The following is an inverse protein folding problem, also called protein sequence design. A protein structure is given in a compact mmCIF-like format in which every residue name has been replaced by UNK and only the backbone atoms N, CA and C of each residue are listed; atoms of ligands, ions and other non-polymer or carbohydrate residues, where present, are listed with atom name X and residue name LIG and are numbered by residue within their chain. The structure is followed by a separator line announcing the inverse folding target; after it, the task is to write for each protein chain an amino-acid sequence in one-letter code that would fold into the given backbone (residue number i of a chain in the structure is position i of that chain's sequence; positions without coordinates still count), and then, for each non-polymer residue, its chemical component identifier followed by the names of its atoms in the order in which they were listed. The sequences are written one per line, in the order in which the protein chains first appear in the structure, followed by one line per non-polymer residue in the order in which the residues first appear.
data_IF_046389842262
#
_entry.id   IF_046389842262
#
_cell.length_a   1.000
_cell.length_b   1.000
_cell.length_c   1.000
_cell.angle_alpha   90.00
_cell.angle_beta   90.00
_cell.angle_gamma   90.00
#
_symmetry.space_group_name_H-M   'P 1'
#
loop_
_entity.id
_entity.type
_entity.pdbx_description
1 polymer ?
#
# COMPACT_ATOMS: atom_id res chain seq x y z
N UNK A 1 41.78 9.08 13.52
CA UNK A 1 40.57 9.40 14.08
C UNK A 1 40.13 7.76 14.30
N UNK A 2 40.07 8.09 15.48
CA UNK A 2 39.17 6.69 15.99
C UNK A 2 37.44 6.47 15.29
N UNK A 3 37.08 5.51 15.92
CA UNK A 3 35.92 5.40 14.86
C UNK A 3 34.34 6.19 15.72
N UNK A 4 34.57 6.08 16.66
CA UNK A 4 33.76 7.51 18.34
C UNK A 4 34.40 8.90 17.25
N UNK A 5 35.68 9.31 17.29
CA UNK A 5 35.77 10.16 16.46
C UNK A 5 35.72 11.25 15.44
N UNK A 6 35.00 10.00 14.60
CA UNK A 6 35.02 10.49 13.37
C UNK A 6 33.07 10.17 13.44
N UNK A 7 32.45 9.69 13.85
CA UNK A 7 30.99 9.69 14.25
C UNK A 7 30.75 11.09 14.55
N UNK A 8 31.02 11.26 16.16
CA UNK A 8 30.80 12.69 16.45
C UNK A 8 30.96 13.78 15.36
N UNK A 9 32.41 13.65 15.00
CA UNK A 9 32.66 14.62 14.24
C UNK A 9 31.48 14.85 12.58
N UNK A 10 31.36 13.54 12.48
CA UNK A 10 30.02 13.62 11.14
C UNK A 10 28.50 14.14 11.83
N UNK A 11 28.62 14.03 13.13
CA UNK A 11 27.15 14.40 13.79
C UNK A 11 27.25 15.76 14.07
N UNK A 12 28.20 16.41 14.33
CA UNK A 12 28.32 17.98 14.29
C UNK A 12 28.67 18.53 13.00
N UNK A 13 28.69 17.88 12.00
CA UNK A 13 28.88 18.79 11.02
C UNK A 13 28.06 18.03 9.73
N UNK A 14 26.90 17.73 10.29
CA UNK A 14 25.88 17.10 8.57
C UNK A 14 24.57 16.91 9.88
N UNK A 15 24.81 16.96 10.94
CA UNK A 15 23.21 16.41 11.82
C UNK A 15 22.66 17.15 12.11
N UNK A 16 21.34 17.86 11.71
CA UNK A 16 20.02 19.46 11.81
C UNK A 16 19.86 18.64 13.60
N UNK A 17 20.52 18.90 14.68
CA UNK A 17 20.16 18.61 16.04
C UNK A 17 18.71 18.80 15.97
N UNK A 18 17.87 20.19 15.61
CA UNK A 18 16.72 20.75 16.09
C UNK A 18 15.97 19.96 15.23
N UNK A 19 15.92 19.17 14.11
CA UNK A 19 14.88 18.29 13.31
C UNK A 19 15.09 16.53 12.55
N UNK A 20 16.54 16.36 13.26
CA UNK A 20 17.25 14.93 12.94
C UNK A 20 17.06 14.10 14.24
N UNK A 21 16.59 13.31 14.64
CA UNK A 21 16.95 11.91 15.50
C UNK A 21 18.20 11.34 15.22
N UNK A 22 19.36 11.00 16.30
CA UNK A 22 20.74 10.52 15.68
C UNK A 22 20.44 9.17 14.92
N UNK A 23 19.19 8.13 15.55
CA UNK A 23 18.92 6.81 14.92
C UNK A 23 18.51 7.07 13.57
N UNK A 24 17.47 8.22 13.15
CA UNK A 24 16.53 8.68 12.63
C UNK A 24 18.50 8.86 11.39
N UNK A 25 19.06 9.95 11.42
CA UNK A 25 20.05 10.52 10.29
C UNK A 25 21.28 9.54 10.60
N UNK A 26 21.37 8.21 11.25
CA UNK A 26 22.23 7.39 10.73
C UNK A 26 21.50 6.14 9.71
N UNK A 27 19.97 5.95 10.26
CA UNK A 27 19.19 5.00 9.25
C UNK A 27 19.40 5.67 7.96
N UNK A 28 19.38 6.52 8.01
CA UNK A 28 19.43 7.54 6.49
C UNK A 28 20.79 7.38 6.01
N UNK A 29 22.04 7.80 6.58
CA UNK A 29 22.93 7.50 6.17
C UNK A 29 23.65 5.89 5.62
N UNK A 30 23.18 5.18 6.01
CA UNK A 30 23.16 3.58 6.00
C UNK A 30 22.46 2.52 4.95
N UNK A 31 21.11 3.79 4.88
CA UNK A 31 19.81 2.86 3.86
C UNK A 31 19.35 4.18 3.10
N UNK A 32 19.76 4.60 1.77
CA UNK A 32 19.61 5.21 1.29
C UNK A 32 18.08 5.27 0.79
N UNK A 33 17.46 4.37 0.23
CA UNK A 33 16.06 4.34 -0.27
C UNK A 33 15.33 3.87 0.73
N UNK A 34 14.37 4.12 0.45
CA UNK A 34 12.96 3.53 1.06
C UNK A 34 12.75 1.89 1.20
N UNK A 35 13.46 0.94 0.32
CA UNK A 35 13.58 0.16 -0.04
C UNK A 35 14.37 -0.94 0.46
N UNK A 36 15.82 -0.74 1.05
CA UNK A 36 16.91 -1.13 1.60
C UNK A 36 16.41 -0.30 3.13
N UNK A 37 15.75 0.02 3.75
CA UNK A 37 15.30 0.43 5.15
C UNK A 37 13.97 -0.36 5.22
N UNK A 38 13.17 -1.10 4.54
CA UNK A 38 12.10 -1.59 4.43
C UNK A 38 13.02 -3.41 4.96
N UNK A 39 13.88 -3.88 4.23
CA UNK A 39 14.31 -5.12 3.86
C UNK A 39 15.26 -5.24 5.25
N UNK A 40 16.02 -3.67 5.57
CA UNK A 40 16.44 -4.19 6.91
C UNK A 40 15.55 -4.41 8.32
N UNK A 41 14.42 -3.61 8.28
CA UNK A 41 13.58 -3.96 9.28
C UNK A 41 13.03 -5.20 9.28
N UNK A 42 13.01 -5.40 7.86
CA UNK A 42 12.65 -7.02 7.50
C UNK A 42 13.18 -7.75 8.44
N UNK A 43 14.62 -7.85 8.18
CA UNK A 43 15.79 -8.66 8.90
C UNK A 43 15.69 -8.80 10.19
N UNK A 44 15.19 -7.65 10.60
CA UNK A 44 16.02 -7.34 11.75
C UNK A 44 14.63 -8.01 12.51
N UNK A 45 13.05 -8.13 11.93
CA UNK A 45 11.82 -8.55 12.57
C UNK A 45 11.86 -10.15 12.20
N UNK A 46 12.12 -10.78 11.49
CA UNK A 46 12.11 -11.98 10.56
C UNK A 46 12.63 -12.92 12.09
N UNK A 47 12.13 -13.27 12.47
CA UNK A 47 12.58 -14.55 13.43
C UNK A 47 12.50 -14.08 14.73
N UNK A 48 11.78 -12.77 15.21
CA UNK A 48 11.38 -12.37 16.23
C UNK A 48 10.61 -12.97 17.18
N UNK A 49 10.97 -13.66 18.19
CA UNK A 49 9.72 -14.46 18.74
C UNK A 49 8.89 -13.98 20.06
N UNK A 50 7.80 -14.04 19.67
CA UNK A 50 7.09 -13.58 21.00
C UNK A 50 7.77 -14.04 22.34
N UNK A 51 7.35 -12.97 23.36
CA UNK A 51 7.90 -13.90 24.44
C UNK A 51 7.14 -14.21 25.42
N UNK A 52 6.62 -14.47 26.82
CA UNK A 52 5.57 -15.13 27.41
C UNK A 52 4.38 -14.06 27.66
N UNK A 53 5.36 -12.46 27.86
CA UNK A 53 4.79 -10.94 28.21
C UNK A 53 3.80 -10.88 27.07
N UNK A 54 4.40 -11.12 25.60
CA UNK A 54 3.23 -11.27 24.49
C UNK A 54 1.92 -12.33 24.58
N UNK A 55 1.87 -13.48 25.48
CA UNK A 55 1.10 -14.29 25.09
C UNK A 55 0.17 -14.02 25.88
N UNK A 56 0.69 -13.50 27.45
CA UNK A 56 -0.38 -12.72 28.39
C UNK A 56 -1.00 -11.44 27.73
N UNK A 57 -0.88 -10.55 27.39
CA UNK A 57 -1.09 -9.55 26.76
C UNK A 57 -2.44 -9.65 25.65
N UNK A 58 -1.96 -10.84 24.64
CA UNK A 58 -2.91 -11.77 23.96
C UNK A 58 -4.22 -12.04 24.47
N UNK A 59 -3.60 -12.64 25.42
CA UNK A 59 -5.08 -13.28 26.50
C UNK A 59 -5.71 -12.23 27.34
N UNK A 60 -4.74 -10.80 27.82
CA UNK A 60 -5.76 -9.79 28.45
C UNK A 60 -6.92 -9.50 27.05
N UNK A 61 -6.42 -9.22 26.17
CA UNK A 61 -6.85 -8.67 24.96
C UNK A 61 -8.25 -9.44 24.35
N UNK A 62 -7.89 -11.17 24.86
CA UNK A 62 -9.48 -11.75 24.56
C UNK A 62 -10.10 -11.88 25.39
N UNK A 63 -9.47 -11.81 26.86
CA UNK A 63 -10.99 -11.34 28.03
C UNK A 63 -11.36 -9.97 28.13
N UNK A 64 -10.54 -9.15 27.34
CA UNK A 64 -11.58 -7.61 27.15
C UNK A 64 -10.95 -6.74 28.16
N UNK A 65 -9.74 -7.28 28.76
CA UNK A 65 -8.99 -6.20 30.26
C UNK A 65 -8.37 -5.00 29.20
N UNK A 66 -7.67 -5.71 28.08
CA UNK A 66 -7.18 -5.08 27.30
C UNK A 66 -6.94 -4.71 25.69
N UNK A 67 -8.72 -3.92 25.66
CA UNK A 67 -9.59 -3.90 24.73
C UNK A 67 -8.99 -3.24 23.13
N UNK A 68 -7.73 -2.38 23.66
CA UNK A 68 -7.20 -1.68 22.25
C UNK A 68 -5.90 -1.62 22.92
N UNK A 69 -5.04 -1.93 21.98
CA UNK A 69 -3.52 -1.65 21.92
C UNK A 69 -2.93 -0.74 20.40
N UNK A 70 -2.31 0.36 21.15
CA UNK A 70 -1.64 1.23 20.41
C UNK A 70 -0.09 0.92 20.24
N UNK A 71 0.66 0.51 18.91
CA UNK A 71 1.94 0.60 18.60
C UNK A 71 2.94 1.20 17.70
N UNK A 72 3.71 1.83 17.99
CA UNK A 72 4.60 2.32 17.25
C UNK A 72 4.88 1.60 16.33
N UNK A 73 5.41 0.02 16.74
CA UNK A 73 6.25 -0.88 16.23
C UNK A 73 5.49 -1.54 14.63
N UNK A 74 6.20 -1.95 14.00
CA UNK A 74 5.71 -2.68 12.72
C UNK A 74 5.81 -3.88 12.34
N UNK A 75 5.66 -4.80 13.23
CA UNK A 75 5.91 -6.30 14.11
C UNK A 75 4.16 -6.84 14.44
N UNK A 76 4.16 -8.08 13.61
CA UNK A 76 2.61 -8.59 13.66
C UNK A 76 2.98 -9.90 14.92
N UNK A 77 3.40 -10.32 15.88
CA UNK A 77 3.62 -11.40 16.53
C UNK A 77 2.49 -11.58 17.72
N UNK A 78 1.77 -10.65 17.85
CA UNK A 78 1.21 -10.99 18.82
C UNK A 78 -0.11 -11.79 17.96
N UNK A 79 -0.73 -11.17 16.81
CA UNK A 79 -2.34 -12.04 16.29
C UNK A 79 -1.96 -13.35 16.35
N UNK A 80 -0.78 -14.55 16.22
CA UNK A 80 -0.45 -15.40 16.13
C UNK A 80 -1.08 -16.48 17.72
N UNK A 81 -1.29 -15.48 18.47
CA UNK A 81 -1.15 -16.04 20.02
C UNK A 81 -3.02 -16.27 20.74
N UNK A 82 -3.55 -15.32 19.75
CA UNK A 82 -4.63 -14.38 20.07
C UNK A 82 -5.82 -15.38 19.34
N UNK A 83 -6.80 -16.14 20.42
CA UNK A 83 -8.14 -16.71 20.28
C UNK A 83 -9.28 -15.99 19.29
N UNK A 84 -9.20 -15.14 19.40
CA UNK A 84 -10.12 -13.98 18.43
C UNK A 84 -8.82 -12.70 17.89
N UNK A 85 -9.42 -12.89 16.21
CA UNK A 85 -8.73 -12.10 15.30
C UNK A 85 -8.83 -10.22 15.89
N UNK A 86 -8.16 -10.20 16.18
CA UNK A 86 -8.20 -8.45 16.56
C UNK A 86 -8.55 -7.56 15.28
N UNK A 87 -9.11 -6.36 15.53
CA UNK A 87 -9.50 -5.63 14.46
C UNK A 87 -7.88 -4.55 14.43
N UNK A 88 -7.03 -5.22 12.52
CA UNK A 88 -5.58 -4.50 12.49
C UNK A 88 -5.92 -3.02 11.55
N UNK A 89 -5.78 -2.24 12.40
CA UNK A 89 -5.73 -0.61 11.82
C UNK A 89 -4.68 -0.29 11.50
N UNK A 90 -3.86 -0.66 10.10
CA UNK A 90 -2.79 -0.16 9.75
C UNK A 90 -2.75 0.94 8.48
N UNK A 91 -4.37 1.14 8.16
CA UNK A 91 -4.23 2.13 6.91
C UNK A 91 -4.08 3.55 7.58
N UNK A 92 -3.67 4.47 7.13
CA UNK A 92 -4.09 6.23 7.46
C UNK A 92 -5.51 6.69 7.69
N UNK A 93 -6.49 5.95 6.46
CA UNK A 93 -8.46 6.32 6.49
C UNK A 93 -8.63 5.83 7.89
N UNK A 94 -8.13 5.89 8.96
CA UNK A 94 -9.19 5.75 10.37
C UNK A 94 -10.71 6.66 9.88
N UNK A 95 -11.78 6.47 10.25
CA UNK A 95 -12.41 7.24 9.65
C UNK A 95 -12.86 8.10 11.48
N UNK A 96 -13.89 9.15 10.58
CA UNK A 96 -13.89 9.73 11.89
C UNK A 96 -15.31 8.90 12.94
N UNK A 97 -15.55 7.79 11.87
CA UNK A 97 -16.63 6.42 12.97
C UNK A 97 -16.14 5.54 13.41
N UNK A 98 -14.66 5.65 13.57
CA UNK A 98 -13.69 4.87 13.75
C UNK A 98 -14.12 4.38 15.16
N UNK A 99 -14.97 3.14 15.95
CA UNK A 99 -14.94 2.81 17.25
C UNK A 99 -13.96 2.18 17.68
N UNK A 100 -13.30 2.97 18.49
CA UNK A 100 -12.12 2.73 19.76
C UNK A 100 -12.60 1.25 20.42
N UNK A 101 -13.88 1.03 20.64
CA UNK A 101 -14.17 -0.41 21.28
C UNK A 101 -15.01 -1.13 20.20
N UNK A 102 -14.75 -2.58 19.37
CA UNK A 102 -14.80 -2.88 18.73
C UNK A 102 -15.49 -3.83 19.52
N UNK A 103 -16.20 -4.84 18.83
CA UNK A 103 -16.93 -6.37 19.47
C UNK A 103 -15.49 -7.70 19.68
N UNK A 104 -14.57 -7.42 19.34
CA UNK A 104 -13.21 -7.72 19.68
C UNK A 104 -11.95 -6.96 19.44
N UNK A 105 -10.82 -7.68 20.17
CA UNK A 105 -9.77 -6.47 20.60
C UNK A 105 -9.35 -5.91 19.53
N UNK A 106 -8.99 -4.54 19.77
CA UNK A 106 -7.71 -3.59 18.20
C UNK A 106 -6.47 -3.49 18.65
N UNK A 107 -6.23 -3.83 17.62
CA UNK A 107 -4.70 -2.95 17.28
C UNK A 107 -4.40 -2.17 16.31
N UNK A 108 -3.66 -1.06 16.74
CA UNK A 108 -3.30 0.06 15.88
C UNK A 108 -2.09 0.50 15.69
N UNK A 109 -2.18 0.47 14.81
CA UNK A 109 -0.37 1.26 14.37
C UNK A 109 0.07 2.32 13.74
N UNK A 110 0.66 2.98 15.00
CA UNK A 110 0.39 4.52 15.15
C UNK A 110 1.19 5.31 13.41
N UNK A 111 2.49 4.26 13.63
CA UNK A 111 3.04 4.76 12.37
C UNK A 111 2.96 4.23 10.69
N UNK A 112 1.91 3.62 10.80
CA UNK A 112 1.64 2.31 9.83
C UNK A 112 2.05 0.75 10.05
N UNK A 113 1.78 0.40 8.51
CA UNK A 113 2.66 -1.30 8.24
C UNK A 113 3.60 -0.94 6.95
N UNK A 114 4.67 -1.70 7.57
CA UNK A 114 5.72 -1.68 6.71
C UNK A 114 5.57 -2.04 5.47
N UNK A 115 4.53 -3.19 5.50
CA UNK A 115 4.15 -4.30 4.43
C UNK A 115 3.21 -3.60 3.29
N UNK A 116 2.35 -2.92 4.00
CA UNK A 116 1.36 -1.90 3.02
C UNK A 116 1.36 -0.62 2.88
N UNK A 117 2.22 0.37 3.68
CA UNK A 117 2.27 1.85 3.70
C UNK A 117 3.95 2.00 3.11
N UNK A 118 3.97 2.86 2.48
CA UNK A 118 5.28 3.56 2.38
C UNK A 118 5.98 3.85 3.61
N UNK A 119 7.16 2.86 3.92
CA UNK A 119 7.78 3.26 5.63
C UNK A 119 8.02 4.84 5.34
N UNK A 120 7.42 5.03 6.85
CA UNK A 120 7.63 6.74 7.33
C UNK A 120 8.50 6.58 8.03
N UNK A 121 9.70 6.56 7.92
CA UNK A 121 10.80 6.05 8.29
C UNK A 121 12.31 7.30 8.85
N UNK A 122 12.10 8.23 8.20
CA UNK A 122 12.25 9.88 7.73
C UNK A 122 11.85 10.71 8.91
N UNK A 123 12.62 11.58 9.57
CA UNK A 123 12.47 12.45 10.51
C UNK A 123 10.81 13.38 10.00
N UNK A 124 10.87 13.81 8.68
CA UNK A 124 10.18 14.54 8.23
C UNK A 124 8.93 13.63 7.99
N UNK A 125 8.70 12.33 7.73
CA UNK A 125 7.14 11.48 7.69
C UNK A 125 7.12 11.24 8.86
N UNK A 126 8.13 10.87 9.95
CA UNK A 126 7.60 10.74 11.55
C UNK A 126 6.85 11.72 12.42
N UNK A 127 7.24 13.08 11.78
CA UNK A 127 7.04 14.53 12.41
C UNK A 127 5.45 14.50 12.70
N UNK A 128 4.35 13.82 11.43
CA UNK A 128 2.75 13.86 12.11
C UNK A 128 2.29 12.58 12.09
N UNK A 129 1.42 12.43 12.85
CA UNK A 129 0.44 11.50 12.36
C UNK A 129 -0.56 12.17 11.49
N UNK A 130 -0.84 10.59 10.84
CA UNK A 130 -2.37 11.25 9.80
C UNK A 130 -3.44 11.43 10.71
N UNK A 131 -4.27 12.29 10.25
CA UNK A 131 -5.61 12.89 10.97
C UNK A 131 -6.11 11.57 11.87
N UNK A 132 -6.70 10.44 10.95
CA UNK A 132 -7.56 9.23 11.58
C UNK A 132 -6.52 8.71 12.82
N UNK A 133 -5.29 8.74 13.13
CA UNK A 133 -4.30 7.86 13.99
C UNK A 133 -4.36 9.09 15.02
N UNK A 134 -3.93 10.45 15.22
CA UNK A 134 -3.94 10.99 15.50
C UNK A 134 -5.32 11.14 16.55
N UNK A 135 -5.70 11.36 16.03
CA UNK A 135 -7.78 11.14 16.40
C UNK A 135 -7.62 9.95 17.46
N UNK A 136 -7.25 9.12 16.47
CA UNK A 136 -7.47 7.66 18.08
C UNK A 136 -6.57 7.62 19.04
N UNK A 137 -5.43 8.32 19.00
CA UNK A 137 -4.32 8.70 19.95
C UNK A 137 -4.78 9.29 20.78
N UNK A 138 -6.12 10.45 20.85
CA UNK A 138 -6.11 11.65 21.78
C UNK A 138 -7.55 11.33 21.86
N UNK A 139 -8.34 9.93 21.30
CA UNK A 139 -9.65 9.67 21.67
C UNK A 139 -9.11 8.94 23.30
N UNK A 140 -7.99 8.30 22.83
CA UNK A 140 -7.74 7.07 23.62
C UNK A 140 -7.40 7.56 25.10
N UNK A 141 -6.53 8.58 25.07
CA UNK A 141 -6.39 9.34 26.30
C UNK A 141 -7.23 10.42 26.71
N UNK A 142 -8.41 11.09 25.99
CA UNK A 142 -9.48 11.67 26.35
C UNK A 142 -10.48 10.57 26.57
N UNK A 143 -11.18 9.51 26.39
CA UNK A 143 -11.99 8.59 26.97
C UNK A 143 -11.30 7.61 27.46
N UNK A 144 -10.08 7.05 27.63
CA UNK A 144 -9.73 5.81 28.65
C UNK A 144 -8.29 6.09 29.14
N UNK A 145 -8.22 5.01 29.86
CA UNK A 145 -6.54 5.41 30.72
C UNK A 145 -5.68 4.49 29.72
N UNK A 146 -4.44 5.12 29.37
CA UNK A 146 -3.24 4.36 29.26
C UNK A 146 -2.07 4.13 29.62
N UNK A 147 -1.45 3.03 29.22
CA UNK A 147 -0.54 2.15 29.95
C UNK A 147 0.82 1.93 28.82
N UNK A 148 1.75 2.79 29.25
CA UNK A 148 3.00 3.38 28.17
C UNK A 148 3.85 2.12 28.66
N UNK A 149 4.15 1.12 27.44
CA UNK A 149 5.38 0.38 28.41
C UNK A 149 6.13 0.03 26.86
N UNK A 150 7.50 -0.06 26.88
CA UNK A 150 8.47 -0.29 26.06
C UNK A 150 8.71 0.54 25.21
N UNK A 151 8.05 1.96 25.30
CA UNK A 151 8.41 2.92 24.68
C UNK A 151 8.97 4.39 25.12
N UNK A 152 9.96 4.81 24.48
CA UNK A 152 11.00 5.79 24.75
C UNK A 152 10.21 7.17 25.03
N UNK A 153 9.49 7.44 24.11
CA UNK A 153 9.24 9.09 24.07
C UNK A 153 9.62 9.75 22.89
N UNK A 154 10.29 9.39 21.97
CA UNK A 154 11.13 10.11 21.25
C UNK A 154 10.43 10.57 20.27
N UNK A 155 9.16 10.01 19.85
CA UNK A 155 8.63 10.47 18.29
C UNK A 155 7.51 11.39 18.73
N UNK A 156 8.02 13.02 18.53
CA UNK A 156 7.54 14.18 18.29
C UNK A 156 5.48 13.96 17.61
N UNK A 157 5.37 13.46 16.77
CA UNK A 157 4.09 13.08 16.13
C UNK A 157 3.15 12.11 17.32
N UNK A 158 3.82 11.18 18.06
CA UNK A 158 2.73 10.44 19.33
C UNK A 158 3.07 11.32 20.44
N UNK A 159 4.38 12.17 21.42
CA UNK A 159 4.24 12.87 22.10
C UNK A 159 3.40 14.11 22.13
N UNK A 160 3.80 15.26 20.94
CA UNK A 160 2.84 16.34 20.98
C UNK A 160 1.42 16.23 21.14
N UNK A 161 0.97 15.23 20.48
CA UNK A 161 -0.53 14.71 20.66
C UNK A 161 -1.07 14.34 21.92
N UNK A 162 -0.20 13.80 22.85
CA UNK A 162 -0.24 12.74 24.38
C UNK A 162 -0.22 14.14 25.22
N UNK A 163 1.13 14.78 25.11
CA UNK A 163 1.30 16.40 25.98
C UNK A 163 -0.29 17.60 25.81
N UNK A 164 -0.56 17.43 24.30
CA UNK A 164 -1.47 18.70 24.39
C UNK A 164 -2.63 18.41 24.40
N UNK A 165 -3.21 16.86 24.70
CA UNK A 165 -4.25 16.68 24.98
C UNK A 165 -4.59 16.51 26.75
N UNK A 166 -5.96 16.56 26.83
CA UNK A 166 -6.31 16.51 28.41
C UNK A 166 -6.54 15.38 28.32
N UNK A 167 -5.89 15.16 29.99
CA UNK A 167 -5.96 13.37 29.87
C UNK A 167 -7.30 13.28 30.73
N UNK A 168 -7.99 11.57 30.68
CA UNK A 168 -8.91 11.10 31.18
C UNK A 168 -8.78 11.16 32.81
N UNK A 169 -10.17 10.78 33.28
CA UNK A 169 -9.46 10.71 34.84
C UNK A 169 -8.91 9.64 35.66
N UNK A 170 -8.54 8.51 34.19
CA UNK A 170 -8.04 7.08 34.64
C UNK A 170 -6.67 7.51 34.08
N UNK A 171 -6.36 8.27 34.05
CA UNK A 171 -4.71 9.09 33.66
C UNK A 171 -3.78 8.09 32.66
N UNK A 172 -2.38 8.47 32.58
CA UNK A 172 -1.33 7.74 31.80
C UNK A 172 -0.57 7.71 32.72
N UNK A 173 -0.02 5.72 32.87
CA UNK A 173 0.88 5.31 33.68
C UNK A 173 2.14 4.92 32.46
N UNK A 174 3.20 5.70 32.39
CA UNK A 174 4.46 5.55 31.90
C UNK A 174 5.39 4.52 32.64
N UNK A 175 5.63 3.53 31.95
CA UNK A 175 6.18 2.30 32.55
C UNK A 175 7.95 2.72 32.13
N UNK A 176 8.68 2.55 32.95
CA UNK A 176 10.31 2.67 33.04
C UNK A 176 10.65 1.18 33.82
N UNK A 177 12.02 0.94 33.00
CA UNK A 177 13.19 -0.02 33.89
C UNK A 177 13.92 1.23 34.36
N UNK A 178 14.05 2.22 34.47
CA UNK A 178 14.96 2.70 34.51
C UNK A 178 14.34 4.38 34.85
N UNK A 179 13.31 4.85 36.45
CA UNK A 179 12.80 5.92 36.30
C UNK A 179 13.58 7.35 36.21
N UNK A 180 15.17 7.27 36.39
CA UNK A 180 16.14 8.51 36.97
C UNK A 180 16.79 8.35 35.41
N UNK A 181 16.24 7.85 34.42
CA UNK A 181 16.60 8.04 32.97
C UNK A 181 15.65 8.92 32.09
N UNK A 182 14.38 9.31 32.90
CA UNK A 182 13.09 9.67 32.13
C UNK A 182 13.80 11.31 31.55
N UNK A 183 13.83 11.73 30.51
CA UNK A 183 13.78 13.05 30.04
C UNK A 183 12.84 13.36 28.88
N UNK A 184 13.36 14.82 28.41
CA UNK A 184 12.84 15.04 27.12
C UNK A 184 10.98 15.42 27.53
N UNK A 185 10.44 14.99 25.93
CA UNK A 185 8.89 14.96 26.26
C UNK A 185 8.45 14.07 27.21
N UNK A 186 8.66 12.44 27.26
CA UNK A 186 7.90 11.73 28.71
C UNK A 186 8.27 12.54 30.11
N UNK A 187 9.12 13.25 30.25
CA UNK A 187 9.95 14.00 31.64
C UNK A 187 8.40 15.27 31.63
N UNK A 188 8.49 15.53 30.24
CA UNK A 188 7.16 17.12 29.70
C UNK A 188 5.72 16.41 30.81
N UNK A 189 5.02 15.55 29.48
CA UNK A 189 3.89 14.62 30.16
C UNK A 189 3.79 14.58 31.64
N UNK A 190 4.78 13.92 32.08
CA UNK A 190 4.91 13.39 33.50
C UNK A 190 4.40 14.86 34.77
N UNK A 191 4.66 16.01 34.19
CA UNK A 191 4.46 17.14 34.63
C UNK A 191 3.00 17.37 35.38
N UNK A 192 2.39 16.59 33.78
CA UNK A 192 0.85 16.91 34.00
C UNK A 192 0.00 16.36 34.93
N UNK A 193 -1.38 16.97 35.40
CA UNK A 193 -1.96 16.25 36.20
C UNK A 193 -2.74 14.81 35.54
N UNK A 194 -2.84 13.94 36.48
CA UNK A 194 -3.05 12.53 36.03
C UNK A 194 -2.38 11.85 34.99
N UNK A 195 -1.10 11.79 34.90
CA UNK A 195 0.28 11.39 34.35
C UNK A 195 1.17 10.80 35.32
N UNK A 196 1.43 9.36 35.56
CA UNK A 196 2.07 8.64 36.66
C UNK A 196 3.49 7.81 36.22
N UNK A 197 4.82 7.82 36.83
CA UNK A 197 5.34 7.37 36.52
C UNK A 197 5.45 5.45 37.44
N UNK A 198 5.72 5.01 36.43
CA UNK A 198 5.68 3.36 36.88
C UNK A 198 6.83 2.86 36.94
N UNK A 199 7.76 2.26 38.08
CA UNK A 199 8.74 1.62 37.64
C UNK A 199 8.70 0.05 37.87
N UNK A 200 8.76 -0.21 36.89
CA UNK A 200 8.76 -1.99 36.39
C UNK A 200 10.39 -2.56 35.89
N UNK A 201 10.29 -4.10 36.90
CA UNK A 201 11.64 -4.24 36.42
C UNK A 201 11.58 -5.02 34.84
N UNK A 202 10.85 -5.13 34.07
CA UNK A 202 10.99 -5.11 32.55
C UNK A 202 8.93 -5.76 32.06
N UNK A 203 8.75 -5.80 30.94
CA UNK A 203 7.74 -6.37 30.03
C UNK A 203 7.10 -7.21 30.69
N UNK A 204 8.16 -8.59 30.59
CA UNK A 204 7.97 -9.62 31.42
C UNK A 204 7.36 -10.01 32.64
N UNK A 205 8.33 -9.18 33.20
CA UNK A 205 7.77 -9.35 34.90
C UNK A 205 6.57 -8.67 35.18
N UNK A 206 6.17 -7.70 34.49
CA UNK A 206 5.32 -6.62 34.94
C UNK A 206 3.47 -7.68 33.88
N UNK A 207 3.84 -8.28 32.64
CA UNK A 207 2.69 -9.06 32.81
C UNK A 207 2.56 -10.46 33.25
N UNK A 208 3.31 -10.95 33.78
CA UNK A 208 3.09 -11.84 34.50
C UNK A 208 2.47 -11.46 36.58
N UNK A 209 2.61 -10.04 36.87
CA UNK A 209 2.27 -10.07 37.61
C UNK A 209 0.48 -9.55 37.71
N UNK A 210 0.72 -8.83 36.01
CA UNK A 210 -1.18 -9.17 35.82
C UNK A 210 -1.50 -10.22 35.50
N UNK A 211 -1.10 -11.04 34.88
CA UNK A 211 -1.19 -12.70 35.06
C UNK A 211 -2.34 -12.93 36.70
N UNK A 212 -0.93 -13.14 37.66
CA UNK A 212 -1.24 -13.38 38.70
C UNK A 212 -2.23 -12.48 40.05
N UNK A 213 -2.49 -11.43 39.11
CA UNK A 213 -3.62 -10.33 39.85
C UNK A 213 -4.85 -9.99 39.39
N UNK A 214 -4.98 -10.84 37.80
CA UNK A 214 -6.26 -10.39 37.32
C UNK A 214 -6.56 -12.05 37.26
N UNK A 215 -7.98 -12.37 37.77
CA UNK A 215 -8.75 -13.50 37.78
C UNK A 215 -8.92 -13.70 36.23
N UNK A 216 -9.44 -14.93 35.96
CA UNK A 216 -9.53 -15.44 34.82
C UNK A 216 -9.04 -15.30 33.77
N UNK A 217 -7.33 -14.79 33.36
CA UNK A 217 -6.34 -14.75 32.58
C UNK A 217 -6.17 -16.13 32.34
N UNK A 218 -5.58 -16.74 32.92
CA UNK A 218 -5.22 -18.21 32.58
C UNK A 218 -4.28 -18.65 31.92
N UNK A 219 -3.07 -18.87 31.44
CA UNK A 219 -2.29 -18.56 30.58
C UNK A 219 -2.78 -20.42 29.75
N UNK A 220 -2.58 -20.02 28.08
CA UNK A 220 -2.87 -21.28 27.57
C UNK A 220 -1.14 -22.43 27.75
N UNK A 221 -2.25 -23.62 27.39
CA UNK A 221 -1.12 -24.63 27.76
C UNK A 221 -0.43 -24.51 26.48
N UNK A 222 0.85 -25.10 26.87
CA UNK A 222 1.95 -25.65 25.54
C UNK A 222 1.61 -26.17 24.70
N UNK A 223 0.34 -26.76 24.38
CA UNK A 223 -0.39 -27.80 23.45
C UNK A 223 -1.13 -26.87 22.96
N UNK A 224 -2.03 -26.18 23.76
CA UNK A 224 -2.99 -24.48 22.54
C UNK A 224 -1.94 -23.81 21.97
N UNK A 225 -0.79 -23.47 22.53
CA UNK A 225 0.18 -22.51 21.73
C UNK A 225 0.63 -23.08 20.84
N UNK A 226 0.79 -24.44 20.03
CA UNK A 226 1.15 -25.03 19.56
C UNK A 226 0.44 -24.88 18.48
N UNK A 227 -0.99 -25.47 18.45
CA UNK A 227 -1.97 -25.84 18.11
C UNK A 227 -2.39 -24.25 17.53
N UNK A 228 -2.10 -23.41 17.80
CA UNK A 228 -2.48 -22.40 17.15
C UNK A 228 -1.12 -21.42 16.09
N UNK A 229 -0.15 -22.09 16.75
CA UNK A 229 1.07 -21.77 15.71
C UNK A 229 0.95 -22.36 14.35
N UNK A 230 0.43 -23.36 14.59
CA UNK A 230 0.27 -24.36 13.64
C UNK A 230 -0.97 -24.19 12.57
N UNK A 231 -1.81 -23.74 13.02
CA UNK A 231 -2.95 -22.93 12.16
C UNK A 231 -2.96 -21.99 11.63
N UNK A 232 -2.32 -20.46 12.31
CA UNK A 232 -1.84 -19.42 11.71
C UNK A 232 -0.62 -19.67 10.72
N UNK A 233 0.09 -20.89 10.73
CA UNK A 233 1.03 -21.11 9.43
C UNK A 233 0.55 -21.95 8.14
N UNK A 234 -0.97 -22.39 8.56
CA UNK A 234 -1.79 -23.47 7.29
C UNK A 234 -2.45 -22.18 6.91
N UNK A 235 -2.84 -21.25 7.23
CA UNK A 235 -3.86 -19.98 6.73
C UNK A 235 -2.64 -19.10 5.81
N UNK A 236 -1.88 -19.03 6.82
CA UNK A 236 -0.37 -17.73 6.32
C UNK A 236 -0.05 -18.89 4.67
N UNK A 237 0.22 -19.98 4.54
CA UNK A 237 0.71 -21.19 3.45
C UNK A 237 -0.71 -20.85 2.16
N UNK A 238 -1.54 -20.99 2.89
CA UNK A 238 -2.50 -21.01 1.74
C UNK A 238 -2.92 -19.68 1.56
N UNK A 239 -3.12 -18.61 2.33
CA UNK A 239 -3.09 -17.05 1.71
C UNK A 239 -1.76 -16.68 0.58
N UNK A 240 -0.68 -17.07 1.31
CA UNK A 240 0.74 -17.07 0.18
C UNK A 240 0.64 -18.05 -1.13
N UNK A 241 -0.35 -19.05 -1.18
CA UNK A 241 0.01 -20.28 -1.88
C UNK A 241 -1.37 -18.95 -2.88
N UNK A 242 -2.59 -19.11 -2.73
CA UNK A 242 -3.40 -18.21 -3.31
C UNK A 242 -2.99 -16.88 -4.00
N UNK A 243 -2.70 -16.54 -3.32
CA UNK A 243 -1.49 -14.62 -3.90
C UNK A 243 -0.41 -15.03 -4.92
N UNK A 244 0.80 -15.96 -4.62
CA UNK A 244 1.28 -16.61 -6.07
C UNK A 244 0.62 -17.22 -6.89
N UNK A 245 -0.62 -17.87 -7.06
CA UNK A 245 -1.38 -17.96 -8.43
C UNK A 245 -2.28 -16.86 -9.12
N UNK A 246 -2.23 -15.82 -8.21
CA UNK A 246 -3.19 -14.71 -8.61
C UNK A 246 -2.16 -13.93 -9.93
N UNK A 247 -0.87 -13.66 -8.53
CA UNK A 247 0.55 -13.02 -9.09
C UNK A 247 1.15 -13.66 -10.25
N UNK A 248 0.72 -14.84 -10.43
CA UNK A 248 1.20 -15.50 -11.93
C UNK A 248 0.15 -15.67 -12.84
N UNK A 249 -1.00 -15.82 -12.69
CA UNK A 249 -1.95 -15.38 -13.44
C UNK A 249 -1.87 -13.68 -14.29
N UNK A 250 -1.69 -12.50 -13.39
CA UNK A 250 -1.33 -11.31 -13.74
C UNK A 250 0.03 -11.35 -14.61
N UNK A 251 1.03 -12.28 -14.00
CA UNK A 251 2.49 -12.01 -15.19
C UNK A 251 2.26 -12.63 -16.03
N UNK A 252 1.64 -13.92 -16.47
CA UNK A 252 1.10 -14.45 -17.80
C UNK A 252 0.44 -13.70 -18.50
N UNK A 253 -0.30 -13.06 -18.26
CA UNK A 253 -1.59 -12.25 -18.90
C UNK A 253 -0.67 -10.62 -19.23
N UNK A 254 0.11 -10.61 -18.52
CA UNK A 254 0.55 -8.82 -19.24
C UNK A 254 2.29 -9.52 -20.15
N UNK A 255 2.23 -11.02 -20.41
CA UNK A 255 3.16 -11.60 -21.16
C UNK A 255 2.44 -11.60 -22.52
N UNK A 256 1.57 -12.11 -22.17
CA UNK A 256 0.40 -12.42 -23.59
C UNK A 256 -0.14 -10.79 -24.12
N UNK A 257 -0.35 -10.10 -23.35
CA UNK A 257 -0.35 -8.06 -24.19
C UNK A 257 0.79 -8.02 -24.81
N UNK A 258 1.99 -7.96 -24.08
CA UNK A 258 2.83 -7.46 -24.91
C UNK A 258 3.04 -8.58 -26.06
N UNK A 259 3.12 -9.60 -25.80
CA UNK A 259 3.76 -10.26 -26.99
C UNK A 259 2.90 -9.95 -28.17
N UNK A 260 1.14 -9.91 -27.59
CA UNK A 260 0.41 -9.30 -28.62
C UNK A 260 0.61 -8.32 -28.98
N UNK A 261 1.16 -7.13 -28.17
CA UNK A 261 2.08 -5.95 -28.74
C UNK A 261 2.38 -5.82 -29.86
N UNK A 262 3.56 -6.49 -29.33
CA UNK A 262 4.81 -7.23 -30.71
C UNK A 262 4.64 -7.51 -32.07
N UNK A 263 3.75 -8.55 -31.98
CA UNK A 263 3.21 -9.09 -32.88
C UNK A 263 2.01 -7.84 -34.01
N UNK A 264 1.53 -7.72 -33.33
CA UNK A 264 0.65 -6.57 -33.96
C UNK A 264 1.62 -5.03 -34.52
N UNK A 265 2.92 -4.91 -34.32
CA UNK A 265 3.82 -3.93 -34.38
C UNK A 265 4.64 -4.58 -35.75
N UNK A 266 4.55 -6.19 -35.74
CA UNK A 266 5.20 -6.54 -36.84
C UNK A 266 4.41 -7.04 -37.61
N UNK A 267 3.02 -6.95 -37.67
CA UNK A 267 1.65 -6.86 -38.82
C UNK A 267 1.01 -8.50 -38.81
N UNK A 268 1.57 -8.90 -37.56
CA UNK A 268 1.09 -10.47 -37.75
C UNK A 268 -0.34 -10.70 -36.89
N UNK A 269 -1.05 -10.09 -37.41
CA UNK A 269 -2.44 -9.98 -37.05
C UNK A 269 -3.77 -11.55 -36.76
N UNK A 270 -3.15 -12.71 -37.45
CA UNK A 270 -3.35 -14.04 -36.46
C UNK A 270 -3.07 -14.02 -35.50
N UNK A 271 -1.68 -13.91 -35.25
CA UNK A 271 -1.27 -14.49 -33.85
C UNK A 271 -1.72 -13.77 -32.88
N UNK A 272 -1.57 -11.93 -33.34
CA UNK A 272 -2.24 -11.34 -31.98
C UNK A 272 -4.06 -12.33 -31.71
N UNK A 273 -4.32 -12.31 -32.59
CA UNK A 273 -6.00 -13.11 -32.75
C UNK A 273 -5.71 -14.04 -31.66
N UNK A 274 -4.91 -14.74 -31.78
CA UNK A 274 -4.39 -16.10 -31.20
C UNK A 274 -3.86 -15.83 -29.46
N UNK A 275 -3.01 -14.95 -29.22
CA UNK A 275 -2.56 -14.44 -27.68
C UNK A 275 -3.93 -13.77 -27.12
N UNK A 276 -4.42 -13.04 -28.10
CA UNK A 276 -5.70 -12.77 -27.18
C UNK A 276 -6.91 -13.68 -26.65
N UNK A 277 -6.96 -14.33 -27.81
CA UNK A 277 -8.11 -15.66 -26.87
C UNK A 277 -7.34 -16.39 -25.96
N UNK A 278 -6.04 -16.71 -25.94
CA UNK A 278 -5.70 -16.79 -24.96
C UNK A 278 -5.86 -16.28 -23.23
N UNK A 279 -5.83 -14.57 -23.71
CA UNK A 279 -6.26 -14.38 -22.30
C UNK A 279 -7.73 -14.40 -22.22
N UNK A 280 -8.83 -14.36 -23.15
CA UNK A 280 -9.92 -14.48 -22.75
C UNK A 280 -10.46 -16.33 -22.27
N UNK A 281 -9.58 -16.81 -23.06
CA UNK A 281 -9.85 -18.31 -22.07
C UNK A 281 -9.39 -18.23 -20.71
N UNK A 282 -8.23 -17.50 -20.52
CA UNK A 282 -8.08 -17.14 -18.73
C UNK A 282 -9.05 -16.54 -18.14
N UNK A 283 -9.18 -15.31 -19.04
CA UNK A 283 -10.39 -14.09 -18.31
C UNK A 283 -11.06 -13.44 -19.25
N UNK A 284 -12.33 -14.55 -18.76
CA UNK A 284 -13.71 -14.30 -20.14
C UNK A 284 -14.08 -12.40 -19.73
N UNK A 285 -13.72 -11.42 -18.81
CA UNK A 285 -14.07 -10.63 -18.66
C UNK A 285 -13.12 -9.39 -19.00
N UNK A 286 -11.84 -9.79 -19.77
CA UNK A 286 -11.07 -8.87 -20.22
C UNK A 286 -11.14 -7.95 -21.56
N UNK A 287 -11.65 -6.89 -20.73
CA UNK A 287 -12.32 -5.80 -21.95
C UNK A 287 -11.16 -5.79 -23.27
N UNK A 288 -10.39 -5.57 -22.96
CA UNK A 288 -8.70 -5.13 -23.27
C UNK A 288 -8.44 -5.91 -24.63
N UNK A 289 -8.58 -7.38 -24.02
CA UNK A 289 -8.13 -8.53 -24.79
C UNK A 289 -9.09 -8.31 -25.88
N UNK A 290 -10.67 -8.32 -26.06
CA UNK A 290 -11.60 -8.22 -26.74
C UNK A 290 -11.32 -7.03 -27.98
N UNK A 291 -11.12 -5.73 -26.92
CA UNK A 291 -10.95 -4.54 -28.13
C UNK A 291 -9.52 -5.24 -28.93
N UNK A 292 -8.54 -5.30 -28.12
CA UNK A 292 -7.23 -5.95 -29.20
C UNK A 292 -7.36 -6.47 -29.96
N UNK A 293 -8.29 -8.07 -30.28
CA UNK A 293 -8.52 -8.97 -31.16
C UNK A 293 -9.25 -8.25 -31.92
N UNK A 294 -10.21 -7.73 -31.53
CA UNK A 294 -11.03 -6.55 -32.88
C UNK A 294 -10.03 -5.65 -33.76
N UNK A 295 -9.58 -4.91 -33.32
CA UNK A 295 -8.23 -4.15 -33.98
C UNK A 295 -7.44 -5.34 -34.51
N UNK A 296 -6.53 -6.51 -34.79
CA UNK A 296 -6.68 -7.66 -35.29
C UNK A 296 -7.44 -7.95 -36.45
N UNK A 297 -8.33 -8.24 -35.74
CA UNK A 297 -9.34 -9.01 -37.19
C UNK A 297 -9.75 -7.52 -38.10
N UNK A 298 -10.20 -6.20 -37.66
CA UNK A 298 -10.09 -4.80 -38.23
C UNK A 298 -8.81 -4.90 -39.85
N UNK A 299 -7.80 -5.23 -39.22
CA UNK A 299 -6.65 -4.87 -40.28
C UNK A 299 -6.44 -5.85 -41.09
N UNK A 300 -6.96 -7.67 -40.82
CA UNK A 300 -7.10 -8.49 -41.71
C UNK A 300 -8.11 -8.20 -42.79
N UNK A 301 -9.02 -6.85 -42.49
CA UNK A 301 -10.75 -6.82 -43.21
C UNK A 301 -11.76 -7.60 -42.57
N UNK A 302 -11.59 -8.14 -41.87
CA UNK A 302 -12.52 -8.82 -41.29
C UNK A 302 -13.42 -7.62 -40.03
N UNK A 303 -14.29 -6.77 -40.93
CA UNK A 303 -14.76 -5.71 -40.20
C UNK A 303 -15.69 -5.96 -39.38
N UNK A 304 -16.96 -7.61 -39.52
CA UNK A 304 -18.16 -7.26 -39.01
C UNK A 304 -17.46 -8.29 -37.84
N UNK A 305 -16.33 -9.32 -37.64
CA UNK A 305 -16.05 -9.65 -36.65
C UNK A 305 -15.41 -8.75 -35.73
N UNK A 306 -14.67 -8.19 -36.14
CA UNK A 306 -14.04 -6.60 -35.36
C UNK A 306 -14.91 -6.09 -34.83
N UNK A 307 -16.50 -6.20 -35.12
CA UNK A 307 -17.70 -5.23 -34.21
C UNK A 307 -18.64 -6.15 -33.37
N UNK A 308 -18.16 -7.33 -33.57
CA UNK A 308 -18.55 -8.27 -32.46
C UNK A 308 -17.35 -8.11 -31.12
N UNK A 309 -16.48 -8.18 -31.46
CA UNK A 309 -15.59 -8.14 -30.42
C UNK A 309 -15.35 -6.63 -30.10
N UNK A 310 -15.32 -5.02 -30.15
CA UNK A 310 -15.86 -3.97 -29.81
C UNK A 310 -16.88 -4.15 -28.76
N UNK A 311 -18.23 -4.54 -29.46
CA UNK A 311 -19.41 -4.90 -29.04
C UNK A 311 -19.41 -5.36 -27.89
N UNK A 312 -18.44 -6.53 -27.62
CA UNK A 312 -18.36 -7.44 -25.78
C UNK A 312 -17.15 -6.44 -25.21
N UNK A 313 -16.61 -5.91 -25.82
CA UNK A 313 -15.54 -4.70 -24.98
C UNK A 313 -15.98 -3.51 -24.25
N UNK A 314 -17.20 -3.39 -25.26
CA UNK A 314 -18.44 -2.00 -24.88
C UNK A 314 -19.46 -2.37 -23.08
N UNK A 315 -19.39 -3.75 -23.76
CA UNK A 315 -20.35 -4.24 -22.56
C UNK A 315 -19.54 -4.58 -21.82
N UNK A 316 -18.41 -5.07 -21.41
CA UNK A 316 -17.78 -5.09 -20.30
C UNK A 316 -17.18 -3.52 -19.78
N UNK A 317 -16.68 -2.82 -20.40
CA UNK A 317 -16.25 -1.89 -20.01
C UNK A 317 -16.75 -0.86 -20.70
N UNK A 318 -18.05 -0.08 -20.28
CA UNK A 318 -18.62 1.16 -20.84
C UNK A 318 -18.24 2.05 -20.63
N UNK A 319 -17.08 2.55 -19.85
CA UNK A 319 -16.48 4.04 -19.38
C UNK A 319 -15.08 4.21 -20.12
N UNK A 320 -14.47 3.26 -20.75
CA UNK A 320 -13.73 3.06 -21.77
C UNK A 320 -14.18 3.55 -23.46
N UNK A 321 -13.92 4.67 -23.80
CA UNK A 321 -13.65 5.20 -25.01
C UNK A 321 -13.12 4.65 -26.34
N UNK A 322 -12.23 4.02 -26.19
CA UNK A 322 -11.47 3.60 -27.22
C UNK A 322 -11.95 2.14 -27.87
N UNK A 323 -12.28 1.16 -27.14
CA UNK A 323 -13.97 0.31 -28.26
C UNK A 323 -14.68 1.00 -28.91
N UNK A 324 -15.22 2.32 -28.52
CA UNK A 324 -16.66 2.79 -29.20
C UNK A 324 -15.77 3.50 -30.80
N UNK A 325 -14.66 4.43 -30.17
CA UNK A 325 -14.02 4.75 -31.53
C UNK A 325 -13.56 3.82 -32.58
N UNK A 326 -12.86 2.42 -32.13
CA UNK A 326 -12.17 0.88 -32.95
C UNK A 326 -13.87 0.67 -34.22
N UNK A 327 -14.80 0.43 -32.84
CA UNK A 327 -16.00 0.03 -33.81
C UNK A 327 -16.75 1.21 -34.88
N UNK A 328 -16.43 2.25 -34.52
CA UNK A 328 -16.85 3.79 -35.92
C UNK A 328 -16.20 3.57 -36.70
N UNK A 329 -15.22 3.14 -36.98
CA UNK A 329 -13.91 2.88 -37.58
C UNK A 329 -14.24 1.72 -38.63
N UNK A 330 -14.26 0.81 -37.71
CA UNK A 330 -14.87 -0.78 -38.80
C UNK A 330 -15.77 -0.49 -39.52
N UNK A 331 -17.09 0.24 -38.50
CA UNK A 331 -18.33 0.11 -39.37
C UNK A 331 -18.18 1.12 -40.48
N UNK A 332 -17.43 2.32 -40.69
CA UNK A 332 -16.66 3.43 -41.91
C UNK A 332 -16.27 1.79 -42.85
N UNK A 333 -15.75 0.96 -42.65
CA UNK A 333 -14.63 0.46 -43.69
C UNK A 333 -15.93 -0.63 -44.48
N UNK A 334 -16.81 -1.22 -43.60
CA UNK A 334 -17.41 -2.15 -43.80
C UNK A 334 -19.09 -1.32 -45.08
N UNK A 335 -18.71 0.15 -44.35
CA UNK A 335 -19.88 0.64 -45.38
C UNK A 335 -19.07 1.01 -47.01
N UNK A 336 -17.85 1.34 -46.84
CA UNK A 336 -17.00 1.79 -47.91
C UNK A 336 -16.40 0.47 -48.87
N UNK A 337 -16.70 -1.26 -48.19
CA UNK A 337 -16.44 -2.17 -48.98
C UNK A 337 -17.68 -2.48 -49.70
N UNK A 338 -18.81 -2.38 -48.97
CA UNK A 338 -19.92 -2.45 -49.77
C UNK A 338 -20.20 -1.34 -51.06
N UNK A 339 -19.95 -0.16 -50.35
CA UNK A 339 -20.33 0.55 -51.53
C UNK A 339 -19.52 0.71 -53.31
N UNK A 340 -18.29 -0.27 -52.76
CA UNK A 340 -17.10 -0.70 -53.93
C UNK A 340 -17.99 -1.92 -54.56
N UNK A 341 -18.24 -2.67 -54.10
CA UNK A 341 -18.98 -3.85 -54.71
C UNK A 341 -20.20 -3.78 -55.39
N UNK A 342 -20.45 -2.65 -55.39
CA UNK A 342 -21.91 -2.43 -56.14
C UNK A 342 -21.66 -1.19 -57.14
N UNK A 343 -20.50 -0.87 -57.84
CA UNK A 343 -20.45 -0.21 -58.98
C UNK A 343 -20.01 -1.23 -60.25
N UNK A 344 -21.27 -1.48 -61.13
CA UNK A 344 -20.62 -1.70 -61.90
C UNK A 344 -19.78 -1.42 -63.16
N UNK A 345 -18.90 -2.33 -63.66
CA UNK A 345 -17.89 -1.76 -64.31
C UNK A 345 -18.01 -1.59 -65.72
N UNK A 346 -17.86 0.04 -65.70
CA UNK A 346 -18.21 0.92 -67.70
C UNK A 346 -16.89 1.28 -67.93
N UNK A 347 -16.51 1.03 -69.36
CA UNK A 347 -15.30 1.05 -69.95
C UNK A 347 -15.16 2.34 -70.48
N UNK A 348 -14.19 2.58 -70.57
CA UNK A 348 -13.32 4.04 -71.35
C UNK A 348 -13.82 5.55 -70.81
N UNK A 349 -12.07 5.89 -71.06
CA UNK A 349 -10.88 5.90 -72.06
C UNK A 349 -10.25 7.19 -71.45
N UNK A 350 -8.56 7.09 -71.59
CA UNK A 350 -7.56 8.26 -72.01
C UNK A 350 -7.59 9.37 -71.22
N UNK A 351 -6.42 9.76 -71.09
CA UNK A 351 -4.89 9.33 -71.51
C UNK A 351 -3.87 10.06 -70.41
N UNK A 352 -2.58 9.29 -70.41
CA UNK A 352 -1.74 9.97 -69.84
C UNK A 352 -1.26 11.05 -70.28
N UNK A 353 -0.61 11.89 -69.44
CA UNK A 353 0.65 12.84 -70.39
C UNK A 353 1.49 13.59 -68.73
N UNK A 354 2.46 12.89 -68.58
CA UNK A 354 3.60 13.42 -68.32
C UNK A 354 3.90 14.54 -67.61
N UNK A 355 5.26 14.41 -66.98
CA UNK A 355 5.57 15.32 -65.79
C UNK A 355 6.21 16.51 -66.49
N UNK A 356 6.49 17.64 -65.96
CA UNK A 356 7.61 18.79 -65.89
C UNK A 356 7.85 20.25 -65.22
N UNK A 357 8.30 20.54 -64.00
CA UNK A 357 8.82 21.13 -63.45
C UNK A 357 8.43 22.63 -63.61
N UNK A 358 8.81 23.71 -62.74
CA UNK A 358 8.66 25.39 -61.94
C UNK A 358 9.13 26.61 -62.50
N UNK A 359 9.25 27.58 -62.24
CA UNK A 359 9.34 29.14 -62.33
C UNK A 359 8.23 29.77 -62.66
N UNK A 360 8.18 31.20 -62.50
CA UNK A 360 8.99 32.13 -61.21
C UNK A 360 7.84 33.29 -61.17
N UNK A 361 8.07 33.85 -59.82
CA UNK A 361 7.96 35.20 -59.61
C UNK A 361 8.11 36.26 -60.36
N UNK A 362 7.35 37.41 -61.27
CA UNK A 362 8.34 38.68 -60.10
C UNK A 362 6.87 39.54 -59.43
N UNK A 363 7.10 40.66 -58.77
CA UNK A 363 6.60 41.74 -58.36
C UNK A 363 5.76 42.36 -58.92
N UNK A 364 4.62 43.01 -58.91
CA UNK A 364 4.65 45.14 -58.35
C UNK A 364 3.19 45.05 -57.93
N UNK A 365 3.42 45.75 -56.76
CA UNK A 365 3.28 46.97 -56.67
C UNK A 365 2.28 47.62 -57.26
N UNK A 366 1.07 48.65 -56.88
CA UNK A 366 0.79 49.57 -56.10
C UNK A 366 -0.68 50.04 -55.97
N UNK A 367 -1.40 50.37 -54.92
CA UNK A 367 -2.13 51.27 -54.20
C UNK A 367 -3.13 51.23 -53.68
N UNK A 368 -3.33 51.70 -52.09
CA UNK A 368 -3.74 53.14 -51.60
C UNK A 368 -5.25 52.98 -51.69
N UNK A 369 -5.69 53.03 -50.37
CA UNK A 369 -6.94 53.76 -50.10
C UNK A 369 -8.58 52.82 -50.23
N UNK A 370 -8.94 52.90 -48.98
CA UNK A 370 -9.65 53.46 -48.15
C UNK A 370 -9.27 52.90 -46.78
#
# INVERSE_FOLDING_TARGET
MEFDDWVEKKENEEMDESRESEYGFWSEQRHRTSGERRECIQELVEGANPTLGHIILARLMSEDYVPLTLTPNFDDPLYQFMEVRPHLVNHGAVTPWFKLMHDRPAIVKLHGDYLYDNLRNTDPETSTLSPGREEALRRTVTEYGLVVVGYGGADDSIMDPLIETELSEYGVYWCSRNPDDIDGKPAELLRTDDAYLVEIDGFVSMMTQFEEHIDDVGLPTREELVERADQFNEIVEESMESAADEEAEYVEKQQLYEAGREAYNDGGFEEVIELMNEVIDFDSEAATAYNNRGNAKRDLGEYEAAIEDYDRAIDLDPETSLPVRNRAEARKSTGNSATRSSQPLGVSTNSIPGPKRPTSTPTNATESRN
#
